data_IF_795593231223
#
_entry.id   IF_795593231223
#
_cell.length_a   1.000
_cell.length_b   1.000
_cell.length_c   1.000
_cell.angle_alpha   90.00
_cell.angle_beta   90.00
_cell.angle_gamma   90.00
#
_symmetry.space_group_name_H-M   'P 1'
#
loop_
_entity.id
_entity.type
_entity.pdbx_description
1 polymer ?
#
# COMPACT_ATOMS: atom_id res chain seq x y z
N UNK A 1 -4.56 -15.25 21.27
CA UNK A 1 -4.51 -15.33 22.31
C UNK A 1 -5.28 -14.09 23.39
N UNK A 2 -6.56 -14.81 24.12
CA UNK A 2 -7.48 -14.29 24.84
C UNK A 2 -6.34 -13.43 26.52
N UNK A 3 -6.76 -11.91 26.40
CA UNK A 3 -6.10 -11.80 27.49
C UNK A 3 -7.27 -11.61 28.69
N UNK A 4 -6.12 -11.90 29.96
CA UNK A 4 -7.98 -11.43 31.15
C UNK A 4 -8.38 -10.46 31.33
N UNK A 5 -9.95 -10.44 31.79
CA UNK A 5 -10.72 -9.92 31.81
C UNK A 5 -10.78 -8.75 31.91
N UNK A 6 -9.66 -8.53 33.80
CA UNK A 6 -8.99 -7.01 34.40
C UNK A 6 -8.40 -6.53 33.77
N UNK A 7 -7.48 -7.01 32.65
CA UNK A 7 -6.73 -5.95 32.51
C UNK A 7 -7.66 -5.11 30.94
N UNK A 8 -8.81 -5.68 30.59
CA UNK A 8 -9.66 -4.83 29.74
C UNK A 8 -10.25 -3.72 30.64
N UNK A 9 -10.59 -4.33 32.01
CA UNK A 9 -11.08 -3.51 32.71
C UNK A 9 -10.64 -2.09 33.19
N UNK A 10 -9.14 -2.55 33.50
CA UNK A 10 -8.22 -1.77 33.80
C UNK A 10 -7.67 -0.63 32.51
N UNK A 11 -7.47 -1.24 31.57
CA UNK A 11 -7.72 0.02 30.17
C UNK A 11 -8.48 0.74 30.24
N UNK A 12 -10.12 0.32 30.65
CA UNK A 12 -10.96 1.49 30.27
C UNK A 12 -11.03 2.58 31.50
N UNK A 13 -10.76 2.12 32.82
CA UNK A 13 -10.80 2.70 34.25
C UNK A 13 -9.69 3.79 34.05
N UNK A 14 -8.33 3.85 33.38
CA UNK A 14 -7.45 4.41 32.84
C UNK A 14 -7.57 5.34 32.05
N UNK A 15 -8.67 4.80 30.90
CA UNK A 15 -8.84 6.03 29.82
C UNK A 15 -10.04 6.57 30.33
N UNK A 16 -10.76 6.66 31.28
CA UNK A 16 -11.37 7.58 31.50
C UNK A 16 -11.50 8.23 32.96
N UNK A 17 -10.79 8.10 33.52
CA UNK A 17 -10.06 8.91 34.69
C UNK A 17 -8.80 9.53 34.64
N UNK A 18 -7.80 9.19 33.61
CA UNK A 18 -6.60 9.74 33.71
C UNK A 18 -6.79 10.39 31.99
N UNK A 19 -7.62 10.02 31.31
CA UNK A 19 -7.49 10.66 29.90
C UNK A 19 -6.13 9.86 29.15
N UNK A 20 -5.36 8.65 29.64
CA UNK A 20 -4.53 8.14 28.95
C UNK A 20 -4.71 7.81 27.38
N UNK A 21 -3.69 8.53 26.71
CA UNK A 21 -3.73 7.95 25.04
C UNK A 21 -3.87 6.13 24.97
N UNK A 22 -3.69 5.68 23.60
CA UNK A 22 -3.61 4.09 23.34
C UNK A 22 -2.18 4.08 23.58
N UNK A 23 -1.48 5.02 23.10
CA UNK A 23 -0.06 4.64 23.23
C UNK A 23 0.71 4.47 24.82
N UNK A 24 0.07 5.25 25.85
CA UNK A 24 0.34 5.24 27.42
C UNK A 24 -0.53 4.53 27.74
N UNK A 25 -1.24 3.73 27.57
CA UNK A 25 -2.13 2.53 28.24
C UNK A 25 -1.00 1.31 27.36
N UNK A 26 -0.72 0.98 26.40
CA UNK A 26 -0.24 0.10 25.67
C UNK A 26 1.27 -0.08 26.32
N UNK A 27 1.70 0.94 26.67
CA UNK A 27 3.34 1.15 27.38
C UNK A 27 2.66 0.59 28.82
N UNK A 28 1.82 1.14 29.52
CA UNK A 28 1.55 0.62 30.47
C UNK A 28 1.22 -0.92 31.07
N UNK A 29 0.35 -1.04 30.22
CA UNK A 29 -0.21 -2.54 30.20
C UNK A 29 1.03 -3.43 29.87
N UNK A 30 1.76 -3.33 29.06
CA UNK A 30 2.95 -4.27 28.10
C UNK A 30 2.00 -5.60 27.08
N UNK A 31 0.73 -4.32 26.38
CA UNK A 31 -0.11 -5.14 25.69
C UNK A 31 0.11 -4.28 24.36
N UNK A 32 -0.02 -5.25 23.41
CA UNK A 32 -0.41 -4.62 21.62
C UNK A 32 -1.29 -3.48 21.74
N UNK A 33 -0.53 -2.69 20.71
CA UNK A 33 -1.65 -1.21 20.47
C UNK A 33 -3.02 -1.11 20.14
N UNK A 34 -2.98 -2.15 19.38
CA UNK A 34 -4.06 -2.78 18.85
C UNK A 34 -5.30 -3.44 19.68
N UNK A 35 -5.00 -4.23 20.57
CA UNK A 35 -5.56 -4.60 21.73
C UNK A 35 -6.59 -4.16 22.37
N UNK A 36 -4.84 -2.97 22.66
CA UNK A 36 -5.51 -1.73 23.79
C UNK A 36 -6.75 -0.96 22.93
N UNK A 37 -6.50 -0.38 21.40
CA UNK A 37 -7.43 -0.29 20.85
C UNK A 37 -9.11 -0.39 20.29
N UNK A 38 -9.06 -2.13 20.62
CA UNK A 38 -9.99 -2.45 20.03
C UNK A 38 -10.99 -2.61 21.49
N UNK A 39 -10.52 -2.69 22.67
CA UNK A 39 -11.11 -2.01 24.22
C UNK A 39 -11.24 -0.83 24.96
N UNK A 40 -10.77 -0.32 23.98
CA UNK A 40 -11.09 1.59 24.18
C UNK A 40 -11.69 2.62 23.19
N UNK A 41 -11.99 2.04 21.88
CA UNK A 41 -12.07 2.89 20.82
C UNK A 41 -13.67 3.35 21.14
N UNK A 42 -14.87 3.09 21.80
CA UNK A 42 -15.30 3.86 22.54
C UNK A 42 -15.92 4.90 23.52
N UNK A 43 -14.59 4.61 23.86
CA UNK A 43 -14.16 6.00 24.90
C UNK A 43 -13.13 6.80 24.30
N UNK A 44 -13.68 7.72 23.40
CA UNK A 44 -12.71 8.89 23.02
C UNK A 44 -12.30 9.46 24.35
N UNK A 45 -10.80 9.83 24.24
CA UNK A 45 -10.36 11.10 25.20
C UNK A 45 -10.57 12.51 24.63
N UNK A 46 -10.89 13.42 24.65
CA UNK A 46 -10.42 14.71 24.16
C UNK A 46 -8.90 15.13 23.76
N UNK A 47 -8.99 14.79 22.44
CA UNK A 47 -7.47 15.46 22.73
C UNK A 47 -6.29 13.96 22.64
N UNK A 48 -7.19 12.54 22.77
CA UNK A 48 -6.25 11.36 21.94
C UNK A 48 -6.40 10.90 20.60
N UNK A 49 -5.31 11.01 20.45
CA UNK A 49 -5.16 10.57 18.79
C UNK A 49 -3.97 10.88 18.26
N UNK A 50 -2.92 10.34 17.17
CA UNK A 50 -2.19 11.27 16.97
C UNK A 50 -2.82 12.76 16.37
N UNK A 51 -1.88 13.79 16.91
CA UNK A 51 -2.71 14.91 16.93
C UNK A 51 -3.86 15.22 18.20
N UNK A 52 -3.64 14.40 19.05
CA UNK A 52 -4.25 14.85 20.62
C UNK A 52 -4.66 16.70 20.84
N UNK A 53 -3.64 17.18 20.62
CA UNK A 53 -3.63 19.04 20.73
C UNK A 53 -4.68 19.49 19.63
N UNK A 54 -5.54 20.63 19.59
CA UNK A 54 -5.40 21.18 18.24
C UNK A 54 -4.49 21.16 18.05
N UNK A 55 -3.97 21.64 16.93
CA UNK A 55 -2.72 21.85 15.94
C UNK A 55 -2.34 22.95 16.07
N UNK A 56 -0.67 22.87 16.85
CA UNK A 56 -0.37 24.08 17.21
C UNK A 56 -0.05 24.78 16.18
N UNK A 57 -0.03 26.64 15.90
CA UNK A 57 0.14 26.63 14.81
C UNK A 57 1.23 27.06 13.83
N UNK A 58 2.34 26.62 14.38
CA UNK A 58 3.75 25.73 13.69
C UNK A 58 3.36 24.29 13.24
N UNK A 59 2.48 23.35 13.70
CA UNK A 59 1.99 22.33 12.95
C UNK A 59 1.42 22.50 11.82
N UNK A 60 0.27 23.53 12.24
CA UNK A 60 -0.64 23.84 11.20
C UNK A 60 -0.02 24.35 9.89
N UNK A 61 0.80 25.76 10.25
CA UNK A 61 2.00 26.23 8.97
C UNK A 61 2.90 24.88 7.84
N UNK A 62 3.29 24.50 9.33
CA UNK A 62 4.37 23.07 8.73
C UNK A 62 3.24 22.29 7.76
N UNK A 63 2.08 21.85 8.20
CA UNK A 63 0.85 20.71 7.34
C UNK A 63 0.69 21.81 5.78
N UNK A 64 0.75 23.41 6.00
CA UNK A 64 0.16 24.13 4.81
C UNK A 64 1.30 23.86 3.78
N UNK A 65 2.50 24.69 4.02
CA UNK A 65 3.57 24.50 3.81
C UNK A 65 3.76 23.13 3.43
N UNK A 66 3.75 22.15 3.59
CA UNK A 66 4.43 20.42 2.96
C UNK A 66 2.79 20.13 2.00
N UNK A 67 1.88 20.86 2.43
CA UNK A 67 0.51 20.88 1.45
C UNK A 67 1.07 21.57 -0.09
N UNK A 68 1.27 22.61 0.49
CA UNK A 68 1.98 23.67 -1.07
C UNK A 68 2.81 22.93 -1.69
N UNK A 69 4.03 22.33 -0.94
CA UNK A 69 5.40 21.77 -1.86
C UNK A 69 4.78 21.16 -2.79
N UNK A 70 3.68 19.66 -2.34
CA UNK A 70 3.94 18.41 -3.06
C UNK A 70 2.21 19.22 -4.34
N UNK A 71 1.84 19.83 -3.86
CA UNK A 71 0.68 20.71 -5.00
C UNK A 71 2.13 21.09 -6.40
N UNK A 72 3.11 21.80 -5.98
CA UNK A 72 3.61 22.80 -6.86
C UNK A 72 4.25 21.30 -7.64
N UNK A 73 4.93 20.50 -6.99
CA UNK A 73 5.29 19.28 -7.70
C UNK A 73 4.65 18.59 -8.32
N UNK A 74 3.59 18.64 -7.77
CA UNK A 74 2.60 17.57 -9.06
C UNK A 74 2.02 18.26 -10.32
N UNK A 75 1.61 20.04 -9.94
CA UNK A 75 1.77 20.77 -11.64
C UNK A 75 2.67 20.61 -12.40
N UNK A 76 3.95 21.03 -11.73
CA UNK A 76 5.11 20.23 -12.33
C UNK A 76 5.59 19.26 -13.05
N UNK A 77 4.65 18.20 -12.41
CA UNK A 77 5.08 16.77 -13.22
C UNK A 77 3.84 16.34 -14.13
N UNK A 78 2.63 17.09 -13.92
CA UNK A 78 1.33 17.48 -14.74
C UNK A 78 1.84 18.27 -16.42
N UNK A 79 2.61 19.28 -16.08
CA UNK A 79 3.02 20.17 -17.20
C UNK A 79 4.10 19.47 -18.06
N UNK A 80 5.27 18.70 -17.18
CA UNK A 80 6.39 17.70 -17.97
C UNK A 80 5.58 16.58 -18.38
N UNK A 81 4.34 15.88 -18.12
CA UNK A 81 3.90 14.87 -18.74
C UNK A 81 3.20 15.74 -19.90
N UNK A 82 2.60 16.48 -20.32
CA UNK A 82 2.02 16.83 -21.78
C UNK A 82 3.24 17.65 -22.40
N UNK A 83 4.53 18.46 -22.00
CA UNK A 83 5.64 18.49 -22.64
C UNK A 83 6.16 17.39 -22.87
N UNK A 84 6.48 16.43 -22.62
CA UNK A 84 6.97 14.79 -23.08
C UNK A 84 6.16 13.79 -23.44
N UNK A 85 5.17 14.38 -23.86
CA UNK A 85 4.21 13.18 -24.67
C UNK A 85 4.21 12.90 -25.80
N UNK A 86 4.37 14.09 -26.55
CA UNK A 86 4.53 13.42 -28.30
C UNK A 86 5.95 12.61 -28.21
N UNK A 87 7.23 13.23 -27.24
CA UNK A 87 8.32 12.26 -27.60
C UNK A 87 8.19 11.13 -27.21
N UNK A 88 7.37 10.65 -25.81
CA UNK A 88 7.30 9.59 -25.56
C UNK A 88 6.54 8.64 -26.27
N UNK A 89 5.52 9.27 -27.27
CA UNK A 89 4.47 8.61 -27.85
C UNK A 89 5.30 8.22 -29.34
N UNK A 90 5.90 8.67 -29.69
CA UNK A 90 7.11 8.24 -31.16
C UNK A 90 7.46 6.75 -30.23
N UNK A 91 7.31 6.25 -29.27
CA UNK A 91 7.39 4.80 -29.26
C UNK A 91 5.97 4.60 -29.31
N UNK A 92 5.59 3.86 -30.16
CA UNK A 92 3.96 3.59 -29.96
C UNK A 92 3.48 2.28 -29.32
N UNK A 93 4.30 1.67 -27.85
CA UNK A 93 4.32 1.15 -27.02
C UNK A 93 3.92 2.01 -25.83
N UNK A 94 4.05 3.48 -25.97
CA UNK A 94 4.24 4.29 -24.73
C UNK A 94 2.68 4.52 -24.43
N UNK A 95 1.64 4.75 -25.57
CA UNK A 95 0.23 4.26 -25.42
C UNK A 95 -0.28 3.12 -25.31
N UNK A 96 0.25 2.08 -25.26
CA UNK A 96 -0.28 1.43 -25.23
C UNK A 96 -0.32 0.63 -23.47
N UNK A 97 0.95 1.29 -22.68
CA UNK A 97 1.36 1.33 -21.62
C UNK A 97 0.24 2.36 -20.77
N UNK A 98 0.00 3.16 -21.63
CA UNK A 98 -0.98 4.50 -20.75
C UNK A 98 -2.52 4.09 -20.68
N UNK A 99 -2.91 3.07 -21.89
CA UNK A 99 -4.30 2.43 -21.90
C UNK A 99 -4.20 1.70 -20.89
N UNK A 100 -3.08 0.53 -20.50
CA UNK A 100 -2.92 -0.29 -19.83
C UNK A 100 -3.01 0.06 -18.77
N UNK A 101 -2.92 1.58 -17.83
CA UNK A 101 -2.92 2.10 -16.87
C UNK A 101 -3.85 2.70 -16.76
N UNK A 102 -4.71 3.10 -17.67
CA UNK A 102 -6.42 3.90 -17.65
C UNK A 102 -6.89 1.75 -17.18
N UNK A 103 -6.57 1.18 -17.71
CA UNK A 103 -7.40 -0.10 -17.59
C UNK A 103 -7.27 -1.15 -16.21
N UNK A 104 -5.68 -1.16 -15.95
CA UNK A 104 -5.71 -1.89 -14.61
C UNK A 104 -5.06 -1.32 -14.03
N UNK A 105 -4.56 0.02 -13.98
CA UNK A 105 -3.86 0.83 -13.11
C UNK A 105 -4.55 1.20 -11.83
N UNK A 106 -3.86 0.92 -10.78
CA UNK A 106 -4.28 1.41 -8.92
C UNK A 106 -4.52 2.39 -9.35
N UNK A 107 -5.42 3.12 -8.91
CA UNK A 107 -6.47 5.34 -8.59
C UNK A 107 -6.76 4.67 -7.60
N UNK A 108 -6.45 4.45 -6.32
CA UNK A 108 -6.93 4.44 -5.00
C UNK A 108 -6.36 5.92 -4.59
N UNK A 109 -4.50 5.94 -4.45
CA UNK A 109 -3.60 6.79 -4.23
C UNK A 109 -3.29 7.64 -5.32
N UNK A 110 -3.26 9.07 -5.15
CA UNK A 110 -2.91 10.15 -6.34
C UNK A 110 -1.12 9.71 -5.77
N UNK A 111 -0.78 9.47 -4.86
CA UNK A 111 0.84 9.08 -4.86
C UNK A 111 1.70 7.76 -4.93
N UNK A 112 0.88 6.71 -5.85
CA UNK A 112 1.00 5.83 -6.04
C UNK A 112 0.64 4.70 -7.23
N UNK A 113 1.89 4.70 -8.10
CA UNK A 113 1.39 4.34 -9.47
C UNK A 113 2.00 2.65 -9.48
N UNK A 114 0.76 2.00 -9.73
CA UNK A 114 0.70 0.41 -9.28
C UNK A 114 0.20 0.10 -10.57
N UNK A 115 0.34 -1.42 -11.12
CA UNK A 115 -0.16 -1.89 -12.50
C UNK A 115 -0.32 -3.51 -11.68
N UNK A 116 -1.01 -4.41 -12.10
CA UNK A 116 -1.40 -5.69 -11.40
C UNK A 116 -2.25 -6.57 -12.25
N UNK A 117 -1.70 -7.16 -13.00
CA UNK A 117 -1.89 -8.55 -13.79
C UNK A 117 -1.30 -9.62 -13.82
N UNK A 118 -1.48 -10.80 -14.34
CA UNK A 118 -0.59 -12.26 -14.21
C UNK A 118 -0.60 -12.62 -16.14
N UNK A 119 -0.77 -11.76 -16.99
CA UNK A 119 -0.06 -11.78 -18.29
C UNK A 119 1.58 -11.10 -18.05
N UNK A 120 2.54 -12.07 -18.68
CA UNK A 120 3.36 -11.95 -18.60
C UNK A 120 4.08 -10.60 -19.55
N UNK A 121 3.44 -10.72 -20.88
CA UNK A 121 3.83 -9.37 -21.94
C UNK A 121 3.06 -8.29 -21.30
N UNK A 122 1.87 -7.88 -20.52
CA UNK A 122 1.37 -7.08 -19.97
C UNK A 122 2.11 -6.69 -19.12
N UNK A 123 2.85 -7.04 -18.11
CA UNK A 123 3.86 -7.00 -17.25
C UNK A 123 4.95 -6.74 -17.38
N UNK A 124 5.50 -7.32 -18.38
CA UNK A 124 6.94 -6.84 -19.16
C UNK A 124 7.08 -5.40 -19.68
N UNK A 125 5.81 -5.09 -20.80
CA UNK A 125 5.29 -3.64 -20.83
C UNK A 125 5.18 -2.70 -19.63
N UNK A 126 4.28 -2.90 -18.67
CA UNK A 126 4.55 -1.88 -17.30
C UNK A 126 5.73 -1.88 -16.76
N UNK A 127 6.62 -2.54 -16.42
CA UNK A 127 8.10 -2.46 -15.77
C UNK A 127 8.83 -1.93 -17.01
N UNK A 128 8.90 -2.05 -18.54
CA UNK A 128 10.11 -1.09 -18.86
C UNK A 128 9.55 -0.19 -18.74
N UNK A 129 8.10 0.78 -18.99
CA UNK A 129 7.86 1.69 -18.78
C UNK A 129 7.75 2.76 -17.15
N UNK A 130 7.21 1.65 -16.63
CA UNK A 130 7.69 1.81 -14.75
C UNK A 130 8.93 2.68 -14.52
N UNK A 131 9.78 1.47 -14.62
CA UNK A 131 11.42 1.90 -14.87
C UNK A 131 12.09 3.01 -15.55
N UNK A 132 11.19 3.37 -17.04
CA UNK A 132 11.69 4.51 -17.58
C UNK A 132 11.27 6.00 -17.07
N UNK A 133 10.11 6.07 -16.60
CA UNK A 133 9.03 7.22 -15.82
C UNK A 133 9.40 7.30 -14.05
N UNK A 134 9.88 6.13 -13.54
CA UNK A 134 10.19 6.93 -12.21
C UNK A 134 11.45 6.72 -11.64
N UNK A 135 12.02 7.51 -10.76
CA UNK A 135 13.40 7.89 -9.96
C UNK A 135 13.57 7.02 -9.12
N UNK A 136 12.33 6.52 -8.42
CA UNK A 136 12.09 5.46 -7.14
C UNK A 136 12.15 4.23 -7.80
N UNK A 137 12.79 3.42 -6.31
CA UNK A 137 12.87 1.96 -6.91
C UNK A 137 11.13 1.43 -6.95
N UNK A 138 11.46 0.32 -7.92
CA UNK A 138 9.82 -0.26 -8.11
C UNK A 138 10.07 -1.54 -6.98
N UNK A 139 8.85 -1.37 -6.65
CA UNK A 139 8.84 -2.95 -5.34
C UNK A 139 7.60 -3.73 -6.13
N UNK A 140 7.91 -5.26 -6.05
CA UNK A 140 7.05 -5.84 -6.52
C UNK A 140 6.30 -7.01 -5.71
N UNK A 141 5.03 -7.56 -6.10
CA UNK A 141 4.63 -8.22 -5.07
C UNK A 141 3.78 -9.47 -5.59
N UNK A 142 3.26 -10.43 -5.96
CA UNK A 142 2.74 -11.93 -6.13
C UNK A 142 1.79 -11.69 -5.63
N UNK A 143 0.64 -11.80 -5.90
CA UNK A 143 -0.33 -12.47 -5.21
C UNK A 143 -0.78 -14.09 -5.25
N UNK A 144 -0.56 -14.89 -4.57
CA UNK A 144 -0.59 -16.59 -5.04
C UNK A 144 -1.68 -17.34 -3.90
N UNK A 145 -1.75 -18.45 -4.57
CA UNK A 145 -2.93 -19.50 -3.91
C UNK A 145 -2.15 -20.18 -3.21
N UNK A 146 -2.89 -21.11 -2.40
CA UNK A 146 -2.08 -21.90 -0.95
C UNK A 146 -1.57 -23.14 -1.88
N UNK A 147 -2.22 -23.22 -3.16
CA UNK A 147 -1.59 -24.65 -3.94
C UNK A 147 -0.22 -23.94 -4.75
N UNK A 148 -0.08 -23.50 -5.12
CA UNK A 148 1.08 -22.92 -6.09
C UNK A 148 2.24 -22.72 -5.07
N UNK A 149 3.67 -23.13 -6.17
CA UNK A 149 5.28 -23.30 -5.56
C UNK A 149 5.56 -21.65 -5.62
N UNK A 150 5.72 -21.27 -4.25
CA UNK A 150 6.12 -19.87 -4.18
C UNK A 150 7.77 -19.79 -4.80
N UNK A 151 8.34 -20.40 -4.90
CA UNK A 151 9.81 -20.32 -5.14
C UNK A 151 9.58 -20.73 -7.02
N UNK A 152 8.81 -20.79 -7.80
CA UNK A 152 8.43 -21.39 -8.98
C UNK A 152 8.30 -19.93 -9.68
N UNK A 153 6.77 -19.72 -8.22
CA UNK A 153 6.71 -17.86 -9.36
C UNK A 153 7.58 -16.90 -8.82
N UNK A 154 8.12 -17.08 -7.68
CA UNK A 154 9.64 -15.62 -7.94
C UNK A 154 10.64 -16.07 -8.90
N UNK A 155 10.96 -17.65 -9.28
CA UNK A 155 11.80 -17.54 -10.28
C UNK A 155 11.52 -16.81 -11.60
N UNK A 156 9.97 -17.09 -12.29
CA UNK A 156 9.52 -17.12 -13.07
C UNK A 156 9.41 -15.65 -13.54
N UNK A 157 8.57 -14.41 -12.56
CA UNK A 157 8.92 -13.35 -12.51
C UNK A 157 10.06 -12.67 -12.30
N UNK A 158 11.03 -13.02 -11.35
CA UNK A 158 12.49 -12.90 -11.24
C UNK A 158 12.54 -12.42 -12.58
N UNK A 159 12.94 -13.58 -13.53
CA UNK A 159 13.69 -14.19 -14.68
C UNK A 159 12.84 -12.95 -15.60
N UNK A 160 11.33 -13.09 -15.80
CA UNK A 160 11.02 -12.64 -16.90
C UNK A 160 10.73 -10.81 -16.73
N UNK A 161 11.38 -10.34 -15.84
CA UNK A 161 11.58 -8.77 -15.50
C UNK A 161 12.81 -8.46 -15.07
N UNK A 162 13.98 -9.48 -14.72
CA UNK A 162 15.42 -9.39 -14.78
C UNK A 162 15.34 -8.75 -13.24
N UNK A 163 14.68 -8.88 -12.17
CA UNK A 163 14.71 -8.36 -10.86
C UNK A 163 15.48 -10.15 -10.15
N UNK A 164 15.95 -9.70 -9.16
CA UNK A 164 16.49 -10.73 -7.97
C UNK A 164 15.00 -11.28 -7.22
N UNK A 165 15.04 -12.34 -6.80
CA UNK A 165 13.60 -13.18 -6.82
C UNK A 165 13.31 -12.95 -5.10
N UNK A 166 13.94 -12.53 -4.58
CA UNK A 166 13.67 -12.17 -3.17
C UNK A 166 13.55 -10.86 -2.87
N UNK A 167 13.33 -9.94 -4.16
CA UNK A 167 12.77 -8.70 -3.94
C UNK A 167 11.32 -8.73 -4.26
N UNK A 168 10.66 -10.04 -4.88
CA UNK A 168 9.24 -9.91 -5.23
C UNK A 168 8.88 -10.16 -3.36
N UNK A 169 7.70 -9.45 -3.41
CA UNK A 169 7.32 -10.44 -1.82
C UNK A 169 6.00 -10.96 -2.07
N UNK A 170 5.56 -11.78 -1.25
CA UNK A 170 4.46 -13.11 -1.56
C UNK A 170 3.38 -12.36 -0.68
N UNK A 171 2.40 -12.36 -1.61
CA UNK A 171 1.10 -12.52 -1.07
C UNK A 171 0.10 -12.65 -0.83
N UNK A 172 -0.14 -14.09 0.14
CA UNK A 172 -1.02 -14.77 0.34
C UNK A 172 -2.87 -14.30 0.26
N UNK A 173 -3.64 -14.97 -1.00
CA UNK A 173 -4.78 -14.44 -1.55
C UNK A 173 -5.64 -15.40 -0.37
N UNK A 174 -6.46 -14.78 0.74
CA UNK A 174 -7.35 -15.27 1.89
C UNK A 174 -8.37 -15.39 0.93
N UNK A 175 -8.31 -15.92 -0.24
CA UNK A 175 -10.22 -16.20 -1.25
C UNK A 175 -10.02 -17.64 0.02
N UNK A 176 -11.50 -17.42 0.49
CA UNK A 176 -11.82 -18.72 1.70
C UNK A 176 -12.03 -20.19 0.60
N UNK A 177 -11.68 -21.16 1.20
CA UNK A 177 -12.24 -22.80 0.23
C UNK A 177 -12.75 -23.23 -0.61
N UNK A 178 -13.80 -22.02 -1.07
CA UNK A 178 -14.90 -22.36 -1.90
C UNK A 178 -15.04 -21.42 -3.39
N UNK A 179 -13.79 -22.25 -3.51
CA UNK A 179 -13.84 -22.37 -5.48
C UNK A 179 -13.98 -23.48 -5.92
N UNK A 180 -14.56 -24.28 -5.70
CA UNK A 180 -15.18 -25.74 -6.71
C UNK A 180 -15.48 -25.16 -8.00
N UNK A 181 -14.67 -25.73 -9.45
CA UNK A 181 -15.45 -25.58 -10.54
C UNK A 181 -15.03 -24.45 -11.51
N UNK A 182 -14.02 -23.81 -10.98
CA UNK A 182 -12.83 -22.81 -11.41
C UNK A 182 -11.99 -23.04 -12.24
N UNK A 183 -11.28 -23.32 -13.03
CA UNK A 183 -9.93 -23.29 -14.21
C UNK A 183 -9.21 -22.09 -13.47
N UNK A 184 -8.58 -22.20 -12.68
CA UNK A 184 -6.95 -21.15 -12.93
C UNK A 184 -6.39 -20.97 -13.95
N UNK A 185 -6.59 -19.80 -14.41
CA UNK A 185 -5.49 -19.17 -15.70
C UNK A 185 -4.38 -18.21 -15.54
N UNK A 186 -4.50 -18.10 -13.90
CA UNK A 186 -3.28 -17.28 -13.39
C UNK A 186 -1.76 -18.31 -13.23
N UNK A 187 -1.52 -19.49 -13.50
CA UNK A 187 -0.79 -20.28 -13.33
C UNK A 187 0.50 -19.84 -12.65
N UNK A 188 1.23 -18.53 -12.90
CA UNK A 188 1.89 -17.91 -12.55
C UNK A 188 1.56 -16.60 -11.44
N UNK A 189 0.39 -16.72 -10.79
CA UNK A 189 -0.09 -15.73 -9.88
C UNK A 189 -0.51 -14.28 -10.31
N UNK A 190 -0.78 -13.56 -9.43
CA UNK A 190 -0.88 -12.24 -10.57
C UNK A 190 0.05 -11.07 -9.64
N UNK A 191 0.76 -10.85 -10.43
CA UNK A 191 1.95 -9.66 -9.91
C UNK A 191 1.48 -8.63 -10.09
N UNK A 192 1.70 -7.52 -8.77
CA UNK A 192 2.00 -5.99 -9.09
C UNK A 192 3.41 -5.77 -8.61
N UNK A 193 3.48 -4.78 -9.54
CA UNK A 193 4.71 -3.46 -9.85
C UNK A 193 4.20 -2.27 -9.47
#
# INVERSE_FOLDING_TARGET
MAHPPYLREKARELRRTKHLTIDELAARLALPRTTIYHWVRDLPVPGSGPGGGLPTWGQRLGTAAMQQKYLRLRESAYEEGRHSFDTLAADGTFRDFVCLYVAEGYKRSRNTVAICNSDPPVMNLADRWMRRLTQSTLAYSIQYHTDQDLEELRAFWGTMLGVEAERIRMQRKSNSNQLSGRTWRCEYGVLQV
#
